data_IF_614917678247
#
_entry.id   IF_614917678247
#
_cell.length_a   1.000
_cell.length_b   1.000
_cell.length_c   1.000
_cell.angle_alpha   90.00
_cell.angle_beta   90.00
_cell.angle_gamma   90.00
#
_symmetry.space_group_name_H-M   'P 1'
#
loop_
_entity.id
_entity.type
_entity.pdbx_description
1 polymer ?
#
# COMPACT_ATOMS: atom_id res chain seq x y z
N UNK A 1 36.06 43.42 18.96
CA UNK A 1 34.50 43.28 18.91
C UNK A 1 34.29 42.08 17.69
N UNK A 2 33.98 40.84 17.96
CA UNK A 2 33.13 39.77 17.92
C UNK A 2 33.57 38.14 18.32
N UNK A 3 32.87 37.83 19.09
CA UNK A 3 32.79 36.43 20.21
C UNK A 3 33.45 35.15 19.16
N UNK A 4 33.91 34.30 19.09
CA UNK A 4 33.81 32.69 18.71
C UNK A 4 32.69 32.24 19.19
N UNK A 5 31.75 31.53 17.94
CA UNK A 5 30.51 30.76 18.40
C UNK A 5 30.79 29.38 18.51
N UNK A 6 30.99 28.86 19.39
CA UNK A 6 31.15 27.48 19.53
C UNK A 6 29.78 26.86 18.82
N UNK A 7 30.20 25.45 18.33
CA UNK A 7 28.58 25.04 18.16
C UNK A 7 29.18 23.70 18.44
N UNK A 8 28.59 23.51 19.46
CA UNK A 8 28.56 22.08 20.16
C UNK A 8 27.77 20.93 19.65
N UNK A 9 27.74 19.81 19.47
CA UNK A 9 26.94 18.72 19.68
C UNK A 9 26.06 18.34 18.41
N UNK A 10 26.67 17.76 17.86
CA UNK A 10 25.93 16.50 16.82
C UNK A 10 25.98 14.91 17.36
N UNK A 11 25.53 14.60 18.36
CA UNK A 11 25.31 13.30 18.99
C UNK A 11 23.71 13.28 19.46
N UNK A 12 23.23 12.66 18.31
CA UNK A 12 21.83 12.47 18.71
C UNK A 12 21.90 10.78 18.64
N UNK A 13 22.74 10.69 19.92
CA UNK A 13 22.41 8.97 20.46
C UNK A 13 20.84 8.62 21.10
N UNK A 14 20.27 7.35 20.42
CA UNK A 14 19.62 6.70 20.95
C UNK A 14 18.42 6.95 22.06
N UNK A 15 16.59 7.40 21.48
CA UNK A 15 15.84 7.01 21.67
C UNK A 15 14.99 6.09 21.56
N UNK A 16 15.52 4.62 22.35
CA UNK A 16 14.74 3.36 22.36
C UNK A 16 13.31 4.16 22.66
N UNK A 17 12.51 4.19 22.30
CA UNK A 17 11.08 4.97 21.66
C UNK A 17 10.10 3.59 22.35
N UNK A 18 10.10 4.16 23.65
CA UNK A 18 8.74 3.21 24.21
C UNK A 18 7.73 2.33 23.43
N UNK A 19 7.16 1.12 22.30
CA UNK A 19 5.92 0.84 21.58
C UNK A 19 4.80 2.11 22.03
N UNK A 20 4.89 3.00 21.55
CA UNK A 20 3.63 3.78 21.95
C UNK A 20 2.39 2.66 21.12
N UNK A 21 1.45 2.67 22.09
CA UNK A 21 -0.34 2.07 22.44
C UNK A 21 -0.80 2.15 21.71
N UNK A 22 -1.02 3.79 20.75
CA UNK A 22 -1.85 3.78 20.29
C UNK A 22 -2.54 4.65 18.34
N UNK A 23 -0.46 3.27 17.92
CA UNK A 23 -1.07 3.48 16.52
C UNK A 23 -2.15 2.48 16.26
N UNK A 24 -3.33 2.78 15.89
CA UNK A 24 -4.31 2.36 15.36
C UNK A 24 -4.37 1.15 14.60
N UNK A 25 -2.75 0.94 13.34
CA UNK A 25 -2.77 0.14 12.81
C UNK A 25 -1.04 -0.73 12.83
N UNK A 26 -1.39 -0.46 14.87
CA UNK A 26 0.01 -1.96 15.27
C UNK A 26 -0.14 -3.30 14.65
N UNK A 27 -1.20 -3.54 14.43
CA UNK A 27 -1.96 -5.06 14.17
C UNK A 27 -1.62 -5.39 12.59
N UNK A 28 -0.51 -5.47 12.08
CA UNK A 28 -0.68 -5.58 10.58
C UNK A 28 -0.65 -7.59 10.22
N UNK A 29 -1.91 -7.38 9.88
CA UNK A 29 -2.53 -8.85 9.70
C UNK A 29 -1.69 -9.68 8.17
N UNK A 30 -0.74 -9.10 7.38
CA UNK A 30 -0.97 -9.08 6.15
C UNK A 30 0.74 -8.02 5.81
N UNK A 31 1.31 -8.61 5.05
CA UNK A 31 2.77 -8.09 4.12
C UNK A 31 2.72 -8.28 3.59
N UNK A 32 3.60 -8.19 2.07
CA UNK A 32 4.14 -8.39 0.94
C UNK A 32 4.79 -7.79 0.23
N UNK A 33 5.25 -8.50 -0.87
CA UNK A 33 6.03 -7.58 -1.89
C UNK A 33 5.72 -8.02 -3.10
N UNK A 34 5.50 -7.16 -4.44
CA UNK A 34 5.23 -7.26 -5.46
C UNK A 34 5.90 -6.76 -6.99
N UNK A 35 6.38 -7.04 -7.48
CA UNK A 35 7.12 -6.50 -8.98
C UNK A 35 6.52 -5.14 -8.99
N UNK A 36 7.14 -4.53 -9.19
CA UNK A 36 6.56 -2.98 -10.10
C UNK A 36 6.43 -3.39 -11.48
N UNK A 37 5.44 -2.70 -11.70
CA UNK A 37 4.43 -2.70 -13.34
C UNK A 37 5.73 -2.08 -14.23
N UNK A 38 5.76 -3.06 -15.17
CA UNK A 38 6.32 -2.62 -16.64
C UNK A 38 7.55 -3.24 -16.91
N UNK A 39 7.67 -3.65 -17.84
CA UNK A 39 8.68 -4.85 -18.17
C UNK A 39 10.63 -4.15 -18.08
N UNK A 40 10.31 -2.97 -17.77
CA UNK A 40 11.97 -2.47 -17.33
C UNK A 40 12.05 -2.37 -16.32
N UNK A 41 10.88 -2.09 -15.56
CA UNK A 41 10.67 -1.35 -13.70
C UNK A 41 11.70 -2.63 -12.91
N UNK A 42 12.58 -2.26 -12.21
CA UNK A 42 12.90 -3.07 -11.38
C UNK A 42 12.95 -2.51 -9.72
N UNK A 43 12.84 -3.62 -9.13
CA UNK A 43 12.19 -4.12 -7.97
C UNK A 43 10.87 -3.94 -7.45
N UNK A 44 10.55 -3.93 -6.31
CA UNK A 44 9.32 -4.56 -5.57
C UNK A 44 8.70 -3.31 -4.94
N UNK A 45 7.26 -3.75 -4.90
CA UNK A 45 6.41 -2.59 -4.08
C UNK A 45 6.04 -3.02 -2.86
N UNK A 46 6.41 -2.95 -1.54
CA UNK A 46 6.29 -3.27 -0.35
C UNK A 46 4.92 -3.07 -0.09
N UNK A 47 3.93 -3.97 1.05
CA UNK A 47 2.51 -3.21 1.27
C UNK A 47 2.54 -4.16 2.78
N UNK A 48 1.35 -4.01 3.26
CA UNK A 48 0.76 -4.05 4.33
C UNK A 48 -0.41 -3.60 4.49
N UNK A 49 -1.21 -4.97 5.08
CA UNK A 49 -2.77 -4.88 5.37
C UNK A 49 -2.94 -5.09 6.74
N UNK A 50 -3.45 -4.33 7.48
CA UNK A 50 -3.81 -4.04 9.08
C UNK A 50 -5.40 -3.71 9.34
N UNK A 51 -5.96 -4.42 10.42
CA UNK A 51 -7.03 -4.21 10.98
C UNK A 51 -6.88 -2.60 12.30
N UNK A 52 -7.53 -1.60 11.89
CA UNK A 52 -7.70 -0.15 12.57
C UNK A 52 -8.47 -0.55 13.95
N UNK A 53 -7.98 -0.73 15.00
CA UNK A 53 -8.64 -0.96 16.58
C UNK A 53 -9.18 0.06 16.40
N UNK A 54 -9.53 1.06 16.34
CA UNK A 54 -10.74 2.11 16.63
C UNK A 54 -11.76 1.69 16.06
N UNK A 55 -12.17 1.47 14.51
CA UNK A 55 -13.03 0.98 13.94
C UNK A 55 -13.37 -0.09 13.39
N UNK A 56 -12.31 -1.14 13.78
CA UNK A 56 -12.29 -2.72 13.47
C UNK A 56 -12.58 -2.94 11.61
N UNK A 57 -12.18 -1.97 10.81
CA UNK A 57 -11.86 -2.28 9.25
C UNK A 57 -10.50 -2.38 8.77
N UNK A 58 -10.26 -3.33 7.66
CA UNK A 58 -9.16 -3.52 7.12
C UNK A 58 -9.12 -2.29 6.14
N UNK A 59 -7.36 -2.22 6.47
CA UNK A 59 -6.57 -1.23 5.42
C UNK A 59 -5.51 -1.44 5.09
N UNK A 60 -5.02 -1.01 4.03
CA UNK A 60 -4.22 -1.05 3.06
C UNK A 60 -3.04 -0.02 2.88
N UNK A 61 -2.06 -0.09 3.12
CA UNK A 61 -0.80 0.87 2.54
C UNK A 61 0.36 0.52 2.05
N UNK A 62 0.94 1.16 0.91
CA UNK A 62 2.28 1.16 0.31
C UNK A 62 3.25 1.10 1.32
N UNK A 63 3.77 -0.02 2.08
CA UNK A 63 5.26 0.05 3.30
C UNK A 63 6.22 0.79 2.86
N UNK A 64 6.39 0.54 1.27
CA UNK A 64 7.86 0.63 0.91
C UNK A 64 8.33 0.23 -0.62
N UNK A 65 9.06 0.29 -1.43
CA UNK A 65 9.52 0.29 -2.50
C UNK A 65 11.00 -0.69 -2.28
N UNK A 66 11.48 -1.55 -3.31
CA UNK A 66 13.00 -1.72 -3.56
C UNK A 66 13.25 -1.24 -4.98
N UNK A 67 14.80 -1.00 -5.37
CA UNK A 67 14.71 -1.29 -6.81
C UNK A 67 15.22 0.33 -7.26
N UNK A 68 15.23 1.34 -5.99
CA UNK A 68 15.32 2.77 -7.22
C UNK A 68 14.56 3.97 -6.38
N UNK A 69 15.01 5.00 -6.80
CA UNK A 69 14.10 6.44 -6.13
C UNK A 69 12.75 6.55 -6.79
N UNK A 70 12.08 6.80 -5.99
CA UNK A 70 10.81 6.99 -5.95
C UNK A 70 9.71 7.31 -4.47
N UNK A 71 9.33 8.58 -4.53
CA UNK A 71 8.02 8.93 -3.66
C UNK A 71 7.04 7.83 -3.41
N UNK A 72 6.40 6.99 -2.32
CA UNK A 72 5.02 6.85 -2.30
C UNK A 72 4.60 7.81 -0.85
N UNK A 73 3.22 7.28 -0.78
CA UNK A 73 2.45 7.73 -0.03
C UNK A 73 2.51 6.77 1.09
N UNK A 74 2.46 6.74 2.49
CA UNK A 74 2.63 5.52 3.55
C UNK A 74 1.16 6.08 4.09
N UNK A 75 0.25 6.35 3.26
CA UNK A 75 -1.27 6.58 3.94
C UNK A 75 -1.64 4.78 4.15
N UNK A 76 -2.64 4.77 4.84
CA UNK A 76 -3.55 3.85 5.12
C UNK A 76 -5.19 3.76 4.43
N UNK A 77 -5.51 3.29 3.36
CA UNK A 77 -6.89 3.35 2.61
C UNK A 77 -7.29 1.93 2.72
N UNK A 78 -9.10 2.31 2.84
CA UNK A 78 -9.64 1.46 3.31
C UNK A 78 -9.39 0.61 2.62
N UNK A 79 -10.17 -1.11 2.89
CA UNK A 79 -9.74 -2.27 1.98
C UNK A 79 -11.40 -2.09 1.42
N UNK A 80 -12.12 -1.64 1.91
CA UNK A 80 -13.60 -1.84 0.76
C UNK A 80 -13.41 -0.68 0.08
N UNK A 81 -12.84 0.40 -0.05
CA UNK A 81 -13.19 1.68 -0.76
C UNK A 81 -11.69 0.95 -1.62
N UNK A 82 -11.16 0.55 -2.00
CA UNK A 82 -10.32 0.13 -2.91
C UNK A 82 -11.12 -1.18 -3.79
N UNK A 83 -11.64 -2.09 -2.94
CA UNK A 83 -12.57 -3.04 -3.48
C UNK A 83 -13.71 -3.13 -4.14
N UNK A 84 -14.54 -1.37 -3.60
CA UNK A 84 -15.55 -0.56 -4.48
C UNK A 84 -14.99 -0.39 -5.92
N UNK A 85 -14.23 0.31 -5.68
CA UNK A 85 -13.56 1.35 -7.16
C UNK A 85 -13.48 0.07 -8.12
N UNK A 86 -12.78 -1.00 -7.45
CA UNK A 86 -12.55 -2.20 -8.63
C UNK A 86 -13.82 -3.14 -9.16
N UNK A 87 -14.72 -3.10 -8.24
CA UNK A 87 -16.43 -3.43 -8.37
C UNK A 87 -17.17 -2.77 -8.85
N UNK A 88 -16.98 -1.46 -9.09
CA UNK A 88 -17.59 -0.33 -10.25
C UNK A 88 -17.54 -0.48 -11.55
N UNK A 89 -15.99 -1.16 -11.53
CA UNK A 89 -15.35 -1.39 -12.97
C UNK A 89 -16.25 -2.14 -14.14
N UNK A 90 -16.31 -3.62 -13.21
CA UNK A 90 -17.31 -4.76 -13.65
C UNK A 90 -15.89 -5.20 -14.63
N UNK A 91 -16.86 -5.91 -15.92
CA UNK A 91 -15.99 -6.41 -16.68
C UNK A 91 -15.41 -5.66 -17.27
N UNK A 92 -15.13 -4.65 -17.11
CA UNK A 92 -14.52 -3.15 -18.44
C UNK A 92 -13.11 -3.31 -18.19
N UNK A 93 -12.09 -3.08 -18.67
CA UNK A 93 -10.86 -2.32 -18.58
C UNK A 93 -10.71 -1.35 -17.86
N UNK A 94 -9.79 -1.13 -17.02
CA UNK A 94 -9.18 0.23 -16.48
C UNK A 94 -7.79 0.59 -16.83
N UNK A 95 -7.55 1.57 -16.26
CA UNK A 95 -6.18 2.07 -16.14
C UNK A 95 -5.14 2.35 -14.91
N UNK A 96 -4.40 2.07 -14.20
CA UNK A 96 -4.16 2.56 -13.08
C UNK A 96 -4.17 3.85 -12.83
N UNK A 97 -4.48 4.47 -13.53
CA UNK A 97 -5.26 5.88 -13.20
C UNK A 97 -5.82 6.15 -11.95
N UNK A 98 -7.04 4.78 -12.58
CA UNK A 98 -8.59 4.78 -11.42
C UNK A 98 -7.76 5.23 -9.92
N UNK A 99 -6.85 4.84 -9.80
CA UNK A 99 -6.55 4.39 -8.22
C UNK A 99 -6.21 5.92 -7.72
N UNK A 100 -5.98 6.55 -8.55
CA UNK A 100 -5.98 8.46 -7.93
C UNK A 100 -6.95 8.97 -7.09
N UNK A 101 -8.48 7.98 -6.89
CA UNK A 101 -9.31 8.30 -6.47
C UNK A 101 -9.13 7.65 -4.89
N UNK A 102 -8.22 6.77 -4.88
CA UNK A 102 -7.97 6.51 -3.33
C UNK A 102 -6.64 7.21 -3.00
N UNK A 103 -6.15 8.35 -3.47
CA UNK A 103 -5.24 9.61 -2.85
C UNK A 103 -6.05 10.94 -3.36
N UNK A 104 -6.05 11.59 -2.10
CA UNK A 104 -6.39 12.90 -2.22
C UNK A 104 -4.89 13.65 -2.67
N UNK A 105 -4.21 13.68 -1.86
CA UNK A 105 -2.50 13.83 -2.62
C UNK A 105 -1.62 12.55 -1.88
N UNK A 106 -0.08 13.28 -2.55
CA UNK A 106 1.09 12.32 -2.53
C UNK A 106 1.90 12.04 -3.63
N UNK A 107 2.17 11.15 -3.81
CA UNK A 107 3.71 10.74 -5.15
C UNK A 107 2.84 10.28 -6.20
N UNK A 108 2.69 10.97 -7.23
CA UNK A 108 2.10 10.47 -8.84
C UNK A 108 2.64 8.64 -8.91
N UNK A 109 3.66 8.45 -8.22
CA UNK A 109 3.86 6.90 -8.35
C UNK A 109 2.48 5.92 -7.55
N UNK A 110 1.87 6.25 -6.85
CA UNK A 110 0.34 5.97 -5.82
C UNK A 110 0.18 5.14 -6.65
N UNK A 111 -0.59 5.74 -8.07
CA UNK A 111 -1.17 4.74 -8.84
C UNK A 111 -0.63 3.17 -9.31
N UNK A 112 0.73 3.12 -9.80
CA UNK A 112 1.14 2.61 -10.39
C UNK A 112 1.52 1.76 -9.38
N UNK A 113 2.05 1.92 -8.52
CA UNK A 113 2.32 1.44 -6.95
C UNK A 113 0.58 0.49 -6.20
N UNK A 114 -0.46 0.90 -6.43
CA UNK A 114 -1.02 0.37 -6.06
C UNK A 114 -1.97 -0.65 -6.63
N UNK A 115 -1.88 -0.39 -7.92
CA UNK A 115 -2.04 -1.46 -8.87
C UNK A 115 -1.17 -2.54 -9.27
N UNK A 116 0.39 -2.24 -9.31
CA UNK A 116 0.99 -3.50 -8.76
C UNK A 116 0.09 -4.68 -7.53
N UNK A 117 0.14 -3.75 -6.61
CA UNK A 117 -0.42 -4.86 -5.13
C UNK A 117 -1.69 -5.47 -6.04
N UNK A 118 -2.69 -4.34 -6.56
CA UNK A 118 -3.85 -5.04 -6.28
C UNK A 118 -3.95 -6.16 -7.23
N UNK A 119 -2.96 -6.83 -8.52
CA UNK A 119 -2.14 -7.72 -9.51
C UNK A 119 -1.93 -9.12 -8.87
N UNK A 120 -0.97 -8.51 -7.58
CA UNK A 120 -0.21 -9.07 -6.65
C UNK A 120 -1.12 -9.73 -5.42
N UNK A 121 -2.06 -9.34 -5.58
CA UNK A 121 -3.28 -9.64 -4.18
C UNK A 121 -4.00 -10.58 -5.27
N UNK A 122 -4.35 -10.57 -6.42
CA UNK A 122 -4.93 -11.52 -7.67
C UNK A 122 -6.45 -11.03 -7.39
N UNK A 123 -6.39 -9.67 -7.40
CA UNK A 123 -7.36 -9.36 -7.62
C UNK A 123 -7.79 -8.68 -8.72
N UNK A 124 -6.78 -8.15 -9.68
CA UNK A 124 -6.54 -7.73 -10.78
C UNK A 124 -5.64 -8.89 -11.77
N UNK A 125 -5.80 -8.93 -13.39
CA UNK A 125 -5.04 -9.13 -13.97
C UNK A 125 -4.49 -8.14 -14.94
N UNK A 126 -3.51 -8.20 -15.79
CA UNK A 126 -2.96 -7.32 -16.93
C UNK A 126 -4.41 -7.51 -18.51
N UNK A 127 -5.01 -6.31 -18.46
CA UNK A 127 -5.82 -6.17 -19.57
C UNK A 127 -5.06 -5.99 -21.10
N UNK A 128 -4.67 -7.15 -22.23
CA UNK A 128 -4.20 -6.57 -23.36
C UNK A 128 -2.80 -6.38 -23.11
N UNK A 129 -2.26 -5.74 -24.46
CA UNK A 129 -0.83 -5.61 -24.59
C UNK A 129 -0.49 -4.19 -23.49
N UNK A 130 -1.12 -3.09 -23.11
CA UNK A 130 -0.55 -2.03 -21.88
C UNK A 130 -0.27 -2.36 -20.38
N UNK A 131 1.00 -2.18 -20.17
CA UNK A 131 1.45 -2.94 -18.78
C UNK A 131 0.35 -2.27 -17.77
N UNK A 132 -0.13 -1.15 -18.22
CA UNK A 132 -1.26 -0.25 -17.18
C UNK A 132 -3.01 0.02 -17.28
N UNK A 133 -3.08 -1.29 -17.83
CA UNK A 133 -4.54 -1.59 -18.52
C UNK A 133 -4.59 -3.12 -17.44
N UNK A 134 -6.19 -2.98 -16.71
CA UNK A 134 -6.46 -3.53 -15.88
C UNK A 134 -7.60 -4.38 -16.10
N UNK A 135 -7.84 -5.88 -15.60
CA UNK A 135 -9.46 -6.10 -15.63
C UNK A 135 -9.44 -6.81 -14.05
N UNK A 136 -10.70 -7.66 -14.00
CA UNK A 136 -11.27 -7.88 -12.62
C UNK A 136 -10.66 -9.52 -13.23
N UNK A 137 -9.46 -10.36 -11.89
CA UNK A 137 -8.89 -11.08 -12.18
C UNK A 137 -10.34 -12.37 -12.14
N UNK A 138 -10.21 -13.58 -12.41
CA UNK A 138 -10.91 -15.09 -12.57
C UNK A 138 -10.74 -15.19 -10.97
N UNK A 139 -9.79 -14.95 -10.36
CA UNK A 139 -9.56 -15.74 -8.70
C UNK A 139 -10.15 -13.99 -7.76
N UNK A 140 -10.75 -13.35 -8.45
CA UNK A 140 -11.22 -11.65 -7.78
C UNK A 140 -12.04 -12.57 -6.45
N UNK A 141 -13.10 -12.98 -6.52
CA UNK A 141 -14.11 -13.20 -5.44
C UNK A 141 -13.39 -14.19 -4.27
N UNK A 142 -12.33 -15.54 -4.75
CA UNK A 142 -11.62 -16.23 -3.70
C UNK A 142 -10.57 -15.38 -3.15
N UNK A 143 -9.99 -14.44 -3.79
CA UNK A 143 -9.31 -13.63 -2.89
C UNK A 143 -9.55 -12.20 -2.43
N UNK A 144 -10.62 -12.11 -2.65
CA UNK A 144 -11.30 -10.85 -1.63
C UNK A 144 -11.93 -11.64 -0.56
N UNK A 145 -12.40 -12.59 -0.70
CA UNK A 145 -13.03 -13.24 0.44
C UNK A 145 -11.79 -13.43 1.32
N UNK A 146 -10.66 -14.25 0.99
CA UNK A 146 -9.44 -14.99 1.69
C UNK A 146 -8.89 -13.35 2.50
N UNK A 147 -8.81 -12.10 1.77
CA UNK A 147 -8.47 -10.85 2.61
C UNK A 147 -9.69 -10.98 3.22
N UNK A 148 -10.51 -10.50 3.10
CA UNK A 148 -11.78 -9.89 4.19
C UNK A 148 -11.84 -11.17 5.83
N UNK A 149 -10.88 -12.27 5.58
CA UNK A 149 -11.27 -13.78 6.37
C UNK A 149 -10.32 -13.13 7.62
N UNK A 150 -9.22 -12.09 7.09
CA UNK A 150 -7.97 -11.83 7.97
C UNK A 150 -8.47 -11.38 9.25
N UNK A 151 -9.64 -11.05 9.36
CA UNK A 151 -9.83 -10.43 10.57
C UNK A 151 -10.03 -12.02 11.54
N UNK A 152 -10.72 -12.97 11.06
CA UNK A 152 -11.32 -14.02 11.87
C UNK A 152 -10.26 -15.15 12.79
N UNK A 153 -9.02 -14.93 11.92
CA UNK A 153 -7.65 -16.32 12.13
C UNK A 153 -7.08 -15.66 13.23
N UNK A 154 -7.39 -14.71 14.01
CA UNK A 154 -7.26 -14.35 15.63
C UNK A 154 -7.80 -14.67 16.76
N UNK A 155 -8.98 -15.11 16.48
CA UNK A 155 -9.52 -15.76 17.40
C UNK A 155 -9.47 -16.81 17.88
N UNK A 156 -8.74 -17.72 17.39
CA UNK A 156 -8.34 -19.14 17.97
C UNK A 156 -7.41 -19.21 19.27
#
# INVERSE_FOLDING_TARGET
>A
MKKPKTNEQNTQADIKGSPSTDNPFSNVLKSGEVPKLGVRAIGTVIYEIAQNSKDQQLYFRIAGQSGGAGLHSKHWIQLSQLLALIESQGDKPWKSQLYKELYEKGSANNQGFCAAIVRGLGLATRAGASMYQHVVSEKYQENRDALLLLVKDQQT
#
